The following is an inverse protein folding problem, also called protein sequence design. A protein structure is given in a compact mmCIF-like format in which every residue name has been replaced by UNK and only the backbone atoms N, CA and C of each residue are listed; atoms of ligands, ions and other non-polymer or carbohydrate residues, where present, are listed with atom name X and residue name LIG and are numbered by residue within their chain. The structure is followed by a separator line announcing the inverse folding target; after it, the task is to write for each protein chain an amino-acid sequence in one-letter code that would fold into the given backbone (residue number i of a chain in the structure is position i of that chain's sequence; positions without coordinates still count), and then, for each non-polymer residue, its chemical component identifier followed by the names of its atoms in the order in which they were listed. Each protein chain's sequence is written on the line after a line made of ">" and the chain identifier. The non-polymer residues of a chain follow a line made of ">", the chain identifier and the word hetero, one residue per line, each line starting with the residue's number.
data_IF_455501157698
#
_entry.id   IF_455501157698
#
_cell.length_a   1.000
_cell.length_b   1.000
_cell.length_c   1.000
_cell.angle_alpha   90.00
_cell.angle_beta   90.00
_cell.angle_gamma   90.00
#
_symmetry.space_group_name_H-M   'P 1'
#
loop_
_entity.id
_entity.type
_entity.pdbx_description
1 polymer ?
#
# COMPACT_ATOMS: atom_id res chain seq x y z
N UNK A 1 -45.38 -11.45 -6.19
CA UNK A 1 -45.38 -9.77 -6.56
C UNK A 1 -43.77 -9.43 -6.09
N UNK A 2 -42.99 -9.69 -6.60
CA UNK A 2 -41.41 -9.29 -5.95
C UNK A 2 -40.75 -9.65 -7.02
N UNK A 3 -40.16 -8.88 -7.97
CA UNK A 3 -39.63 -8.51 -9.41
C UNK A 3 -38.88 -7.17 -10.04
N UNK A 4 -39.57 -6.13 -9.38
CA UNK A 4 -39.29 -4.96 -10.26
C UNK A 4 -38.01 -3.89 -9.81
N UNK A 5 -37.00 -4.41 -8.40
CA UNK A 5 -36.79 -3.49 -7.66
C UNK A 5 -35.15 -3.33 -8.36
N UNK A 6 -34.77 -3.95 -9.19
CA UNK A 6 -33.07 -3.37 -9.86
C UNK A 6 -33.20 -3.06 -11.00
N UNK A 7 -34.21 -3.13 -11.19
CA UNK A 7 -34.27 -1.98 -12.82
C UNK A 7 -34.65 -0.84 -12.73
N UNK A 8 -35.36 -0.57 -11.34
CA UNK A 8 -35.86 1.09 -11.23
C UNK A 8 -34.14 1.70 -10.30
N UNK A 9 -33.52 0.84 -9.93
CA UNK A 9 -32.26 1.19 -9.03
C UNK A 9 -31.00 1.61 -10.61
N UNK A 10 -30.72 0.96 -11.49
CA UNK A 10 -29.84 1.45 -12.13
C UNK A 10 -30.42 2.30 -13.21
N UNK A 11 -31.94 2.39 -13.50
CA UNK A 11 -32.17 3.65 -14.41
C UNK A 11 -31.88 5.23 -13.27
N UNK A 12 -32.47 4.97 -12.09
CA UNK A 12 -32.19 6.08 -10.84
C UNK A 12 -30.47 6.41 -10.90
N UNK A 13 -29.61 5.61 -10.87
CA UNK A 13 -28.30 5.75 -10.92
C UNK A 13 -27.69 6.08 -12.42
N UNK A 14 -28.14 5.92 -13.57
CA UNK A 14 -28.10 5.94 -14.72
C UNK A 14 -28.79 8.00 -14.98
N UNK A 15 -29.92 7.90 -14.46
CA UNK A 15 -30.22 9.53 -14.38
C UNK A 15 -29.51 10.39 -13.68
N UNK A 16 -29.01 9.98 -12.47
CA UNK A 16 -28.02 10.77 -11.73
C UNK A 16 -26.98 11.32 -12.27
N UNK A 17 -25.96 10.17 -12.44
CA UNK A 17 -24.47 10.37 -13.48
C UNK A 17 -25.19 10.78 -14.77
N UNK A 18 -25.87 10.55 -15.26
CA UNK A 18 -26.32 11.96 -16.78
C UNK A 18 -26.17 13.28 -16.43
N UNK A 19 -27.37 13.41 -15.19
CA UNK A 19 -27.31 14.98 -14.91
C UNK A 19 -25.96 15.62 -14.45
N UNK A 20 -25.55 15.02 -13.40
CA UNK A 20 -24.50 15.40 -12.75
C UNK A 20 -22.82 15.92 -13.73
N UNK A 21 -22.74 14.36 -14.95
CA UNK A 21 -21.88 14.79 -16.23
C UNK A 21 -22.28 16.14 -16.92
N UNK A 22 -23.76 16.00 -17.17
CA UNK A 22 -24.05 17.34 -17.80
C UNK A 22 -24.07 18.68 -16.94
N UNK A 23 -24.36 19.09 -16.16
CA UNK A 23 -23.80 19.88 -15.51
C UNK A 23 -21.86 20.16 -15.03
N UNK A 24 -20.97 19.43 -14.68
CA UNK A 24 -20.01 19.01 -15.23
C UNK A 24 -19.32 19.38 -16.09
N UNK A 25 -20.02 19.47 -17.39
CA UNK A 25 -19.24 19.57 -18.60
C UNK A 25 -18.93 21.16 -19.42
N UNK A 26 -20.44 21.79 -19.06
CA UNK A 26 -20.03 23.64 -19.51
C UNK A 26 -18.78 24.48 -18.96
N UNK A 27 -18.26 23.57 -17.79
CA UNK A 27 -17.18 24.57 -16.94
C UNK A 27 -15.84 23.64 -16.83
N UNK A 28 -15.56 22.33 -17.43
CA UNK A 28 -15.07 21.59 -17.26
C UNK A 28 -14.19 21.35 -19.08
N UNK A 29 -14.82 21.62 -20.02
CA UNK A 29 -15.20 21.61 -21.38
C UNK A 29 -14.63 22.27 -22.17
N UNK A 30 -15.16 24.03 -21.80
CA UNK A 30 -15.12 25.08 -22.12
C UNK A 30 -13.53 25.92 -22.11
N UNK A 31 -12.99 25.25 -21.09
CA UNK A 31 -11.01 25.73 -20.84
C UNK A 31 -10.22 24.58 -20.74
N UNK A 32 -10.30 23.92 -21.46
CA UNK A 32 -9.74 22.59 -22.29
C UNK A 32 -9.10 23.38 -23.71
N UNK A 33 -7.41 24.69 -23.18
CA UNK A 33 -7.27 24.99 -24.57
C UNK A 33 -6.08 23.90 -25.03
N UNK A 34 -6.09 22.83 -25.13
CA UNK A 34 -5.39 21.53 -25.30
C UNK A 34 -4.07 21.69 -25.54
N UNK A 35 -3.69 22.77 -25.84
CA UNK A 35 -1.77 22.98 -25.75
C UNK A 35 -1.48 23.75 -24.20
N UNK A 36 -1.71 23.67 -23.53
CA UNK A 36 -1.18 24.42 -22.31
C UNK A 36 -1.24 23.01 -21.34
N UNK A 37 -2.33 22.18 -21.60
CA UNK A 37 -1.98 21.09 -20.75
C UNK A 37 -1.17 19.90 -20.78
N UNK A 38 -0.30 19.89 -22.06
CA UNK A 38 0.82 19.05 -22.14
C UNK A 38 2.14 19.11 -21.43
N UNK A 39 2.09 20.61 -21.63
CA UNK A 39 3.15 21.06 -20.38
C UNK A 39 3.20 20.86 -19.02
N UNK A 40 1.93 21.17 -18.69
CA UNK A 40 1.82 21.03 -17.16
C UNK A 40 1.91 19.77 -16.54
N UNK A 41 1.31 18.86 -17.71
CA UNK A 41 1.35 17.47 -17.61
C UNK A 41 2.44 17.25 -17.34
N UNK A 42 3.02 17.10 -18.51
CA UNK A 42 4.76 16.45 -18.27
C UNK A 42 5.64 16.72 -17.16
N UNK A 43 5.35 18.32 -16.47
CA UNK A 43 5.75 19.13 -15.78
C UNK A 43 5.32 17.66 -13.95
N UNK A 44 4.14 17.93 -14.43
CA UNK A 44 3.21 17.34 -12.98
C UNK A 44 3.27 15.81 -13.03
N UNK A 45 3.35 14.96 -13.97
CA UNK A 45 3.22 13.61 -14.32
C UNK A 45 4.69 12.99 -13.37
N UNK A 46 5.78 13.23 -13.52
CA UNK A 46 7.09 12.82 -13.23
C UNK A 46 7.12 12.97 -11.62
N UNK A 47 6.54 14.06 -11.00
CA UNK A 47 6.22 14.11 -9.82
C UNK A 47 5.15 13.27 -8.95
N UNK A 48 4.21 12.91 -9.37
CA UNK A 48 3.46 12.16 -9.03
C UNK A 48 3.16 10.40 -9.16
N UNK A 49 4.36 10.19 -10.47
CA UNK A 49 4.96 8.64 -10.46
C UNK A 49 6.14 8.30 -9.45
N UNK A 50 6.83 9.71 -8.86
CA UNK A 50 7.53 9.28 -7.70
C UNK A 50 7.12 9.47 -6.60
N UNK A 51 6.10 10.08 -5.96
CA UNK A 51 4.56 9.91 -5.02
C UNK A 51 4.84 8.52 -4.82
N UNK A 52 3.98 8.09 -5.91
CA UNK A 52 3.42 6.80 -6.13
C UNK A 52 4.53 5.39 -5.74
N UNK A 53 5.73 5.67 -6.15
CA UNK A 53 6.92 4.98 -6.19
C UNK A 53 7.74 5.01 -4.81
N UNK A 54 7.40 6.53 -4.05
CA UNK A 54 8.06 6.26 -2.51
C UNK A 54 7.08 5.48 -1.78
N UNK A 55 5.86 6.01 -2.01
CA UNK A 55 4.47 5.55 -1.35
C UNK A 55 4.70 3.78 -1.09
N UNK A 56 4.29 3.34 -2.39
CA UNK A 56 4.94 1.69 -2.89
C UNK A 56 6.14 1.11 -1.84
N UNK A 57 7.47 1.93 -1.53
CA UNK A 57 8.26 1.77 -1.21
C UNK A 57 8.09 1.59 -0.04
N UNK A 58 7.59 2.74 0.61
CA UNK A 58 7.50 2.59 1.90
C UNK A 58 6.55 1.61 2.61
N UNK A 59 5.48 1.19 2.06
CA UNK A 59 4.52 0.17 2.49
C UNK A 59 4.73 -1.33 2.42
N UNK A 60 5.67 -1.21 1.36
CA UNK A 60 6.25 -2.55 0.79
C UNK A 60 7.15 -3.11 1.20
N UNK A 61 8.63 -2.18 1.10
CA UNK A 61 9.91 -2.68 1.80
C UNK A 61 10.03 -2.30 3.35
N UNK A 62 10.12 -1.58 3.98
CA UNK A 62 9.65 -1.41 5.25
C UNK A 62 9.13 -2.86 6.19
N UNK A 63 8.23 -3.06 5.84
CA UNK A 63 6.95 -4.19 6.60
C UNK A 63 7.52 -5.70 6.32
N UNK A 64 8.28 -6.12 5.38
CA UNK A 64 8.58 -7.53 5.08
C UNK A 64 9.82 -8.12 5.76
N UNK A 65 10.12 -7.77 6.79
CA UNK A 65 10.98 -8.83 8.26
C UNK A 65 9.96 -10.34 7.83
N UNK A 66 10.42 -10.89 6.86
CA UNK A 66 9.89 -12.26 6.67
C UNK A 66 9.22 -13.17 8.56
N UNK A 67 7.76 -13.45 8.04
CA UNK A 67 7.21 -13.94 8.87
C UNK A 67 8.12 -15.36 9.69
N UNK A 68 8.29 -15.88 8.25
CA UNK A 68 8.69 -17.47 7.98
C UNK A 68 10.21 -17.18 8.07
N UNK A 69 11.00 -16.31 8.97
CA UNK A 69 12.37 -16.42 8.90
C UNK A 69 12.81 -17.72 9.18
N UNK A 70 13.69 -18.70 9.08
CA UNK A 70 14.23 -19.94 9.54
C UNK A 70 14.51 -20.25 11.15
N UNK A 71 13.67 -21.01 11.61
CA UNK A 71 14.05 -21.28 12.90
C UNK A 71 14.97 -21.77 13.21
N UNK A 72 16.33 -21.61 14.09
CA UNK A 72 16.97 -22.33 14.61
C UNK A 72 17.09 -23.06 16.06
N UNK A 73 17.95 -23.91 16.09
CA UNK A 73 17.94 -24.50 17.95
C UNK A 73 18.52 -23.24 18.31
N UNK A 74 18.37 -22.27 19.34
CA UNK A 74 18.90 -21.53 20.23
C UNK A 74 20.58 -22.33 21.11
N UNK A 75 21.47 -21.44 20.08
CA UNK A 75 23.10 -21.81 21.01
C UNK A 75 22.65 -21.33 22.63
N UNK A 76 23.13 -22.48 23.50
CA UNK A 76 23.35 -22.04 24.73
C UNK A 76 21.76 -22.19 25.53
N UNK A 77 20.78 -22.80 24.68
CA UNK A 77 19.29 -23.03 25.05
C UNK A 77 18.64 -24.16 24.52
N UNK A 78 18.99 -25.54 25.41
CA UNK A 78 18.32 -26.64 25.47
C UNK A 78 17.02 -26.33 24.86
N UNK A 79 16.44 -26.78 24.13
CA UNK A 79 14.97 -26.76 23.45
C UNK A 79 14.41 -25.52 23.51
N UNK A 80 14.73 -24.61 23.05
CA UNK A 80 14.32 -22.65 22.40
C UNK A 80 14.53 -23.12 21.27
N UNK A 81 13.97 -23.03 19.81
CA UNK A 81 13.88 -22.43 18.97
C UNK A 81 13.99 -20.97 19.10
N UNK A 82 14.65 -20.21 18.31
CA UNK A 82 14.80 -18.74 17.86
C UNK A 82 14.94 -18.55 16.30
N UNK A 83 14.69 -17.40 16.02
CA UNK A 83 14.28 -17.04 14.28
C UNK A 83 16.54 -16.68 14.32
N UNK A 84 16.80 -17.23 12.92
CA UNK A 84 17.62 -17.40 12.56
C UNK A 84 18.52 -15.82 12.17
N UNK A 85 17.30 -15.26 11.39
CA UNK A 85 18.10 -13.84 10.80
C UNK A 85 17.75 -13.01 11.92
N UNK A 86 16.90 -12.79 13.01
CA UNK A 86 17.72 -12.05 14.24
C UNK A 86 18.82 -12.40 14.65
N UNK A 87 19.00 -13.99 15.28
CA UNK A 87 20.24 -14.25 15.81
C UNK A 87 21.66 -13.69 14.84
N UNK A 88 21.65 -13.83 13.57
CA UNK A 88 22.47 -13.84 12.75
C UNK A 88 23.13 -12.20 12.58
N UNK A 89 21.74 -11.31 12.49
CA UNK A 89 21.78 -9.66 12.63
C UNK A 89 22.36 -9.36 14.07
N UNK A 90 22.42 -10.38 14.97
CA UNK A 90 23.01 -9.83 16.28
C UNK A 90 23.30 -10.58 17.16
N UNK A 91 24.67 -11.32 17.01
CA UNK A 91 24.87 -12.38 17.69
C UNK A 91 25.27 -11.78 19.26
N UNK A 92 25.89 -10.60 19.28
CA UNK A 92 26.46 -10.18 20.64
C UNK A 92 25.57 -9.62 21.51
N UNK A 93 24.30 -9.21 20.84
CA UNK A 93 22.83 -9.26 22.11
C UNK A 93 22.50 -10.23 22.45
N UNK A 94 22.38 -11.25 21.62
CA UNK A 94 21.91 -12.87 21.85
C UNK A 94 23.06 -13.18 23.26
N UNK A 95 24.10 -13.19 22.91
CA UNK A 95 25.42 -13.84 24.01
C UNK A 95 24.91 -12.78 25.26
N UNK A 96 24.56 -11.66 25.44
CA UNK A 96 24.76 -10.99 26.50
C UNK A 96 23.37 -10.88 27.10
N UNK A 97 22.33 -11.17 26.31
CA UNK A 97 20.51 -11.42 27.41
C UNK A 97 21.42 -12.87 27.94
N UNK A 98 21.78 -13.64 27.22
CA UNK A 98 21.69 -14.89 27.86
C UNK A 98 22.58 -15.05 29.04
N UNK A 99 23.96 -14.17 29.36
CA UNK A 99 24.80 -14.31 30.22
C UNK A 99 23.94 -14.05 31.62
N UNK A 100 22.72 -13.62 32.04
CA UNK A 100 21.73 -13.03 32.86
C UNK A 100 21.28 -14.24 33.23
N UNK A 101 21.03 -15.64 32.87
CA UNK A 101 19.75 -16.41 32.78
C UNK A 101 20.61 -17.87 32.80
N UNK A 102 21.72 -18.00 33.24
CA UNK A 102 22.43 -18.78 33.88
C UNK A 102 22.57 -19.01 35.28
N UNK A 103 21.35 -19.55 36.03
CA UNK A 103 21.77 -20.31 36.97
C UNK A 103 20.90 -21.60 37.06
#
# INVERSE_FOLDING_TARGET
>A
MADNLPEKLKNKAGDILTQVVSDIKPDFLSETDSKHYHDWFNFVAPYLIMAVVIWIMFYCCCCRGDPGGKLMNAPGRPGVRIRRDGFERNTREYFRNNRGHSD
#
